data_IF_031341244357
#
_entry.id   IF_031341244357
#
_cell.length_a   1.000
_cell.length_b   1.000
_cell.length_c   1.000
_cell.angle_alpha   90.00
_cell.angle_beta   90.00
_cell.angle_gamma   90.00
#
_symmetry.space_group_name_H-M   'P 1'
#
loop_
_entity.id
_entity.type
_entity.pdbx_description
1 polymer ?
#
# COMPACT_ATOMS: atom_id res chain seq x y z
N UNK A 1 -3.87 -1.27 -18.36
CA UNK A 1 -2.54 -1.18 -19.31
C UNK A 1 -3.77 -0.25 -20.17
N UNK A 2 -2.40 1.17 -20.35
CA UNK A 2 -3.20 2.04 -21.31
C UNK A 2 -3.85 1.84 -22.62
N UNK A 3 -3.35 0.97 -23.11
CA UNK A 3 -3.22 0.59 -24.62
C UNK A 3 -4.71 -0.24 -24.89
N UNK A 4 -5.89 -0.11 -25.63
CA UNK A 4 -6.85 -0.25 -25.48
C UNK A 4 -7.11 -1.43 -26.84
N UNK A 5 -6.21 -2.35 -26.67
CA UNK A 5 -6.92 -3.27 -28.00
C UNK A 5 -8.07 -3.86 -28.01
N UNK A 6 -8.56 -4.14 -29.10
CA UNK A 6 -9.62 -4.10 -30.22
C UNK A 6 -9.36 -4.90 -31.09
N UNK A 7 -10.10 -5.30 -32.17
CA UNK A 7 -10.52 -5.96 -33.23
C UNK A 7 -9.89 -4.63 -34.57
N UNK A 8 -10.28 -3.79 -34.11
CA UNK A 8 -9.76 -2.11 -35.42
C UNK A 8 -8.50 -1.53 -34.94
N UNK A 9 -7.91 -2.19 -33.67
CA UNK A 9 -6.68 -1.72 -33.16
C UNK A 9 -6.31 -2.77 -32.73
N UNK A 10 -5.25 -3.67 -33.27
CA UNK A 10 -4.52 -4.48 -32.82
C UNK A 10 -3.37 -4.41 -32.08
N UNK A 11 -3.08 -5.46 -31.42
CA UNK A 11 -1.90 -4.77 -31.10
C UNK A 11 -0.07 -5.57 -31.93
N UNK A 12 0.27 -4.34 -32.04
CA UNK A 12 1.50 -4.11 -32.95
C UNK A 12 2.82 -3.70 -32.31
N UNK A 13 3.99 -4.09 -33.41
CA UNK A 13 5.06 -4.55 -32.61
C UNK A 13 5.83 -2.44 -32.62
N UNK A 14 4.83 -2.17 -32.98
CA UNK A 14 5.19 0.01 -33.06
C UNK A 14 4.96 -0.07 -31.15
N UNK A 15 3.63 -0.73 -30.75
CA UNK A 15 3.58 -0.35 -29.20
C UNK A 15 4.74 -0.27 -28.38
N UNK A 16 5.93 -1.55 -28.56
CA UNK A 16 6.85 -2.08 -27.88
C UNK A 16 8.07 -1.34 -28.23
N UNK A 17 8.16 -0.18 -29.05
CA UNK A 17 9.35 0.51 -29.03
C UNK A 17 10.07 1.08 -28.50
N UNK A 18 9.20 1.40 -27.76
CA UNK A 18 10.09 2.30 -26.03
C UNK A 18 10.77 1.13 -25.18
N UNK A 19 9.91 -0.35 -25.18
CA UNK A 19 10.32 -1.00 -24.17
C UNK A 19 11.60 -1.65 -24.87
N UNK A 20 11.61 -1.89 -26.35
CA UNK A 20 13.31 -2.69 -27.39
C UNK A 20 13.77 -1.83 -27.41
N UNK A 21 13.85 -1.01 -27.30
CA UNK A 21 14.70 0.33 -26.88
C UNK A 21 15.41 0.39 -25.60
N UNK A 22 15.05 0.04 -24.91
CA UNK A 22 15.15 0.37 -23.29
C UNK A 22 15.88 -1.06 -22.61
N UNK A 23 15.49 -2.15 -23.37
CA UNK A 23 15.73 -3.46 -23.20
C UNK A 23 17.12 -3.57 -22.34
N UNK A 24 17.70 -3.42 -23.68
CA UNK A 24 19.39 -3.74 -23.48
C UNK A 24 20.18 -3.23 -22.07
N UNK A 25 19.78 -1.97 -21.95
CA UNK A 25 20.19 -1.26 -20.64
C UNK A 25 19.50 -1.48 -19.42
N UNK A 26 18.51 -2.61 -19.34
CA UNK A 26 17.03 -2.07 -18.50
C UNK A 26 16.61 -0.69 -17.79
N UNK A 27 16.78 -0.02 -18.78
CA UNK A 27 16.19 1.46 -18.62
C UNK A 27 14.81 1.97 -18.04
N UNK A 28 14.76 2.33 -17.24
CA UNK A 28 13.49 3.53 -16.77
C UNK A 28 12.49 3.82 -17.52
N UNK A 29 11.21 3.65 -17.80
CA UNK A 29 10.12 4.24 -18.77
C UNK A 29 9.03 4.63 -17.83
N UNK A 30 8.03 5.37 -18.59
CA UNK A 30 6.65 6.09 -17.74
C UNK A 30 6.18 4.33 -17.34
N UNK A 31 5.85 3.24 -18.33
CA UNK A 31 5.27 2.56 -18.15
C UNK A 31 6.24 1.42 -17.38
N UNK A 32 7.20 1.58 -16.95
CA UNK A 32 8.27 0.42 -16.51
C UNK A 32 8.42 0.60 -14.91
N UNK A 33 8.18 -0.03 -13.96
CA UNK A 33 8.82 -0.18 -12.42
C UNK A 33 9.28 -1.43 -12.17
N UNK A 34 10.20 -1.16 -11.14
CA UNK A 34 10.62 -2.37 -10.62
C UNK A 34 10.99 -2.00 -8.74
N UNK A 35 10.61 -2.76 -8.17
CA UNK A 35 10.57 -2.92 -6.75
C UNK A 35 12.08 -3.61 -6.21
N UNK A 36 12.64 -2.84 -5.20
CA UNK A 36 13.65 -3.41 -4.48
C UNK A 36 13.25 -4.30 -3.60
N UNK A 37 12.78 -5.30 -3.57
CA UNK A 37 12.37 -6.37 -2.37
C UNK A 37 13.52 -6.95 -1.61
N UNK A 38 14.72 -6.52 -1.78
CA UNK A 38 15.55 -6.99 -0.52
C UNK A 38 15.83 -6.07 0.10
N UNK A 39 15.68 -4.43 -0.06
CA UNK A 39 15.56 -3.15 0.66
C UNK A 39 14.11 -3.61 1.08
N UNK A 40 13.20 -3.55 0.27
CA UNK A 40 11.98 -4.10 1.73
C UNK A 40 12.30 -4.39 2.31
N UNK A 41 12.45 -5.72 2.33
CA UNK A 41 12.63 -6.90 3.12
C UNK A 41 13.44 -6.32 4.31
N UNK A 42 14.89 -5.49 4.38
CA UNK A 42 15.39 -5.34 5.46
C UNK A 42 14.68 -3.97 5.70
N UNK A 43 14.08 -3.29 5.37
CA UNK A 43 13.17 -2.59 6.23
C UNK A 43 12.19 -3.02 7.01
N UNK A 44 11.38 -3.92 6.29
CA UNK A 44 10.31 -4.85 7.13
C UNK A 44 11.24 -5.50 8.57
N UNK A 45 12.11 -5.93 8.08
CA UNK A 45 12.95 -6.61 9.59
C UNK A 45 13.42 -5.84 10.06
N UNK A 46 13.90 -4.74 9.94
CA UNK A 46 14.47 -3.39 10.79
C UNK A 46 13.37 -3.46 11.99
N UNK A 47 12.27 -2.67 11.45
CA UNK A 47 10.69 -2.87 11.89
C UNK A 47 9.89 -3.79 12.85
N UNK A 48 10.13 -4.83 12.54
CA UNK A 48 9.90 -6.14 13.11
C UNK A 48 10.43 -6.14 14.37
N UNK A 49 11.76 -6.46 14.35
CA UNK A 49 12.88 -6.58 15.37
C UNK A 49 12.51 -6.18 16.57
N UNK A 50 11.97 -4.68 16.73
CA UNK A 50 11.67 -4.51 18.65
C UNK A 50 10.45 -5.67 18.85
N UNK A 51 9.60 -5.85 18.08
CA UNK A 51 8.34 -6.92 18.78
C UNK A 51 8.81 -7.80 18.59
N UNK A 52 9.88 -8.74 17.65
CA UNK A 52 10.30 -9.61 18.03
C UNK A 52 11.21 -10.17 19.10
N UNK A 53 12.55 -9.35 19.69
CA UNK A 53 12.72 -8.95 20.52
C UNK A 53 11.93 -9.27 21.93
N UNK A 54 11.11 -8.12 22.22
CA UNK A 54 9.87 -8.44 23.14
C UNK A 54 9.29 -9.53 23.07
N UNK A 55 8.63 -10.40 22.20
CA UNK A 55 8.08 -11.48 21.95
C UNK A 55 8.81 -12.53 22.61
N UNK A 56 10.31 -12.63 22.12
CA UNK A 56 11.10 -13.49 22.50
C UNK A 56 11.44 -13.42 24.26
N UNK A 57 10.97 -12.02 24.86
CA UNK A 57 11.87 -11.76 26.20
C UNK A 57 10.11 -12.34 26.45
N UNK A 58 9.11 -12.05 26.08
CA UNK A 58 8.21 -12.23 26.89
C UNK A 58 7.80 -14.21 26.94
N UNK A 59 8.05 -14.72 26.17
CA UNK A 59 8.42 -16.21 25.75
C UNK A 59 9.52 -16.44 26.87
N UNK A 60 10.96 -15.92 27.22
CA UNK A 60 11.62 -16.66 28.30
C UNK A 60 10.96 -16.31 29.49
N UNK A 61 10.14 -15.35 29.74
CA UNK A 61 9.45 -14.79 31.08
C UNK A 61 8.58 -16.00 31.11
N UNK A 62 7.63 -16.36 30.04
CA UNK A 62 6.88 -17.54 29.98
C UNK A 62 7.45 -18.73 30.75
N UNK A 63 8.36 -19.31 30.30
CA UNK A 63 9.16 -20.73 30.40
C UNK A 63 9.67 -20.28 32.29
N UNK A 64 10.68 -19.19 32.32
CA UNK A 64 11.01 -19.21 33.99
C UNK A 64 9.58 -19.13 34.53
N UNK A 65 8.69 -18.90 34.48
CA UNK A 65 7.06 -18.65 35.21
C UNK A 65 6.69 -20.08 35.53
N UNK A 66 7.02 -21.13 34.24
CA UNK A 66 6.34 -22.29 33.64
C UNK A 66 7.50 -23.04 34.96
N UNK A 67 8.69 -23.29 34.93
CA UNK A 67 9.78 -23.66 35.82
C UNK A 67 9.62 -23.23 37.13
N UNK A 68 9.12 -22.17 37.62
CA UNK A 68 8.62 -21.97 39.35
C UNK A 68 7.44 -22.61 39.04
N UNK A 69 6.46 -22.81 38.52
CA UNK A 69 4.80 -23.77 38.61
C UNK A 69 5.67 -25.10 38.83
N UNK A 70 7.03 -25.45 38.21
CA UNK A 70 7.04 -27.29 38.34
C UNK A 70 7.64 -27.24 39.71
N UNK A 71 8.86 -26.25 40.32
CA UNK A 71 9.33 -26.18 41.73
C UNK A 71 8.32 -26.17 42.73
N UNK A 72 7.21 -25.14 42.46
CA UNK A 72 6.31 -24.87 43.64
C UNK A 72 5.55 -26.01 44.06
N UNK A 73 5.07 -26.90 42.53
CA UNK A 73 4.30 -28.66 42.72
C UNK A 73 5.47 -29.51 43.51
N UNK A 74 6.63 -29.24 43.79
CA UNK A 74 7.64 -30.14 44.52
C UNK A 74 7.83 -29.98 45.59
N UNK A 75 7.03 -28.87 46.60
CA UNK A 75 7.48 -28.41 47.32
C UNK A 75 6.17 -28.84 48.32
N UNK A 76 6.32 -29.12 49.73
CA UNK A 76 5.55 -29.83 50.40
C UNK A 76 5.27 -28.63 51.66
N UNK A 77 4.44 -28.27 52.56
CA UNK A 77 2.98 -28.06 51.99
C UNK A 77 2.72 -27.92 50.68
N UNK A 78 1.65 -27.76 49.60
CA UNK A 78 1.85 -27.63 48.76
C UNK A 78 0.61 -26.24 48.65
N UNK A 79 1.15 -25.24 48.03
CA UNK A 79 0.80 -23.83 47.92
C UNK A 79 -0.02 -23.88 46.48
N UNK A 80 -0.92 -24.07 46.31
CA UNK A 80 -1.99 -23.74 45.14
C UNK A 80 -2.48 -22.54 44.70
N UNK A 81 -2.36 -21.82 45.65
CA UNK A 81 -2.65 -20.80 45.47
C UNK A 81 -1.67 -20.36 44.56
N UNK A 82 -0.37 -19.81 44.84
CA UNK A 82 0.74 -19.93 44.24
C UNK A 82 1.25 -20.36 43.27
N UNK A 83 1.05 -21.63 42.70
CA UNK A 83 0.54 -22.51 41.64
C UNK A 83 -0.22 -21.72 40.58
N UNK A 84 -1.30 -21.97 40.82
CA UNK A 84 -2.29 -20.96 40.33
C UNK A 84 -2.11 -19.35 39.62
N UNK A 85 -1.63 -18.78 40.28
CA UNK A 85 -1.30 -17.40 40.17
C UNK A 85 -0.12 -17.43 39.43
N UNK A 86 1.35 -18.15 38.92
CA UNK A 86 2.27 -18.44 38.57
C UNK A 86 1.85 -18.92 37.26
N UNK A 87 1.09 -19.80 37.22
CA UNK A 87 0.33 -20.20 35.93
C UNK A 87 -0.62 -19.54 35.22
N UNK A 88 -1.34 -19.12 35.25
CA UNK A 88 -1.89 -17.60 34.99
C UNK A 88 -0.71 -16.83 34.40
N UNK A 89 0.32 -15.99 35.46
CA UNK A 89 1.05 -15.61 34.84
C UNK A 89 1.67 -16.27 33.61
N UNK A 90 2.14 -17.04 33.47
CA UNK A 90 2.52 -17.67 32.31
C UNK A 90 2.21 -17.84 31.08
N UNK A 91 0.43 -17.98 31.63
CA UNK A 91 -0.10 -18.15 30.18
C UNK A 91 -0.60 -16.39 29.51
N UNK A 92 -0.46 -15.96 30.61
CA UNK A 92 -0.37 -14.17 30.18
C UNK A 92 0.66 -13.64 29.17
N UNK A 93 1.87 -14.16 29.94
CA UNK A 93 3.57 -14.08 29.17
C UNK A 93 3.18 -14.53 27.33
N UNK A 94 2.80 -16.00 27.47
CA UNK A 94 2.91 -16.88 26.39
C UNK A 94 1.39 -15.98 25.22
N UNK A 95 0.70 -15.88 25.88
CA UNK A 95 -0.38 -14.62 25.18
C UNK A 95 0.14 -13.49 24.49
N UNK A 96 1.16 -13.01 25.28
CA UNK A 96 1.41 -11.27 24.73
C UNK A 96 2.52 -11.46 23.86
N UNK A 97 3.24 -12.89 23.86
CA UNK A 97 4.29 -12.96 23.06
C UNK A 97 3.96 -13.32 21.95
N UNK A 98 2.37 -14.30 21.54
CA UNK A 98 2.20 -14.64 20.51
C UNK A 98 1.82 -13.56 19.71
N UNK A 99 1.15 -12.52 20.29
CA UNK A 99 0.19 -11.59 19.76
C UNK A 99 1.72 -10.39 19.53
N UNK A 100 2.79 -10.61 19.95
CA UNK A 100 4.12 -9.86 19.17
C UNK A 100 4.48 -10.50 17.97
N UNK A 101 4.17 -11.66 18.31
CA UNK A 101 4.85 -12.08 17.07
C UNK A 101 3.90 -12.58 15.63
N UNK A 102 2.58 -12.41 16.04
CA UNK A 102 1.52 -11.92 15.05
C UNK A 102 2.04 -10.57 14.42
N UNK A 103 2.20 -9.08 14.82
CA UNK A 103 2.29 -7.97 14.64
C UNK A 103 3.55 -8.10 13.84
N UNK A 104 4.40 -8.69 14.51
CA UNK A 104 5.93 -8.48 13.73
C UNK A 104 6.15 -9.42 12.08
N UNK A 105 5.34 -10.26 12.28
CA UNK A 105 4.49 -10.83 11.13
C UNK A 105 4.62 -10.22 9.82
N UNK A 106 3.05 -9.67 10.25
CA UNK A 106 2.01 -8.83 9.93
C UNK A 106 3.28 -7.81 8.73
N UNK A 107 3.79 -7.15 9.90
CA UNK A 107 4.76 -6.28 9.52
C UNK A 107 5.77 -6.83 7.98
N UNK A 108 6.20 -7.86 7.75
CA UNK A 108 6.86 -9.30 7.26
C UNK A 108 6.69 -9.21 6.30
N UNK A 109 4.83 -9.83 6.19
CA UNK A 109 4.10 -9.88 4.80
C UNK A 109 3.21 -8.92 4.42
N UNK A 110 3.44 -7.62 5.04
CA UNK A 110 3.41 -6.58 4.33
C UNK A 110 4.41 -6.54 3.22
N UNK A 111 5.42 -6.72 3.29
CA UNK A 111 6.55 -6.61 1.80
C UNK A 111 6.16 -7.24 0.77
N UNK A 112 5.23 -8.46 0.91
CA UNK A 112 4.29 -8.49 -0.49
C UNK A 112 3.14 -8.77 -0.96
N UNK A 113 2.41 -7.39 0.29
CA UNK A 113 1.32 -7.10 -0.51
C UNK A 113 1.34 -5.66 -1.80
N UNK A 114 2.10 -6.76 -2.68
CA UNK A 114 2.53 -5.70 -4.04
C UNK A 114 1.03 -5.40 -4.75
N UNK A 115 0.51 -4.23 -4.72
CA UNK A 115 -0.09 -3.76 -5.61
C UNK A 115 0.41 -3.71 -6.76
N UNK A 116 -0.39 -4.39 -7.80
CA UNK A 116 0.41 -3.96 -9.37
C UNK A 116 -0.29 -2.45 -9.93
N UNK A 117 0.68 -1.21 -9.30
CA UNK A 117 0.30 -0.20 -9.66
C UNK A 117 1.56 0.24 -9.88
N UNK A 118 1.73 0.53 -10.89
CA UNK A 118 3.10 1.46 -11.79
C UNK A 118 3.16 2.99 -10.48
N UNK A 119 4.46 3.19 -9.65
CA UNK A 119 4.65 4.12 -9.10
C UNK A 119 4.87 5.25 -9.74
N UNK A 120 6.11 4.83 -11.07
CA UNK A 120 6.16 5.84 -12.25
C UNK A 120 5.18 6.37 -13.17
N UNK A 121 4.07 6.11 -12.68
CA UNK A 121 2.98 6.46 -13.47
C UNK A 121 2.42 7.99 -13.65
N UNK A 122 2.89 8.50 -14.54
CA UNK A 122 2.18 10.37 -14.60
C UNK A 122 0.69 10.18 -14.81
N UNK A 123 -0.17 10.40 -13.63
CA UNK A 123 -1.28 11.07 -13.41
C UNK A 123 -1.66 11.56 -14.49
N UNK A 124 -2.51 11.77 -15.46
CA UNK A 124 -3.12 12.19 -16.23
C UNK A 124 -4.23 13.22 -16.09
N UNK A 125 -4.14 13.99 -14.90
CA UNK A 125 -4.99 14.39 -14.50
C UNK A 125 -4.95 15.72 -14.62
N UNK A 126 -6.76 16.84 -14.86
CA UNK A 126 -6.86 17.67 -15.45
C UNK A 126 -6.52 18.55 -13.81
N UNK A 127 -5.36 19.74 -14.44
CA UNK A 127 -4.84 20.31 -13.16
C UNK A 127 -5.36 21.98 -13.33
N UNK A 128 -6.69 22.11 -14.25
CA UNK A 128 -7.71 23.42 -14.21
C UNK A 128 -7.87 23.89 -12.77
N UNK A 129 -7.45 24.96 -12.25
CA UNK A 129 -8.62 25.07 -11.32
C UNK A 129 -9.70 25.71 -11.94
N UNK A 130 -10.65 25.73 -10.46
CA UNK A 130 -12.04 26.14 -10.54
C UNK A 130 -11.95 27.64 -11.50
N UNK A 131 -11.38 28.80 -10.98
CA UNK A 131 -11.03 29.32 -11.59
C UNK A 131 -10.89 30.15 -13.04
N UNK A 132 -9.58 28.99 -13.38
CA UNK A 132 -9.60 28.70 -14.93
C UNK A 132 -10.82 27.90 -15.83
N UNK A 133 -11.38 27.28 -14.96
CA UNK A 133 -12.63 26.45 -15.40
C UNK A 133 -13.69 27.57 -15.60
N UNK A 134 -14.00 28.27 -14.95
CA UNK A 134 -15.18 29.91 -15.10
C UNK A 134 -14.58 30.74 -15.83
N UNK A 135 -13.28 31.19 -16.30
CA UNK A 135 -13.04 32.08 -17.00
C UNK A 135 -13.32 31.61 -18.96
N UNK A 136 -12.75 29.81 -18.90
CA UNK A 136 -13.04 28.87 -20.09
C UNK A 136 -14.70 29.36 -20.31
N UNK A 137 -15.33 29.02 -19.50
CA UNK A 137 -16.98 28.86 -19.90
C UNK A 137 -17.53 30.55 -20.09
N UNK A 138 -16.98 31.55 -19.38
CA UNK A 138 -17.07 32.93 -19.62
C UNK A 138 -16.72 33.22 -21.47
N UNK A 139 -15.65 32.49 -21.80
CA UNK A 139 -15.43 33.12 -22.83
C UNK A 139 -16.07 32.13 -23.90
N UNK A 140 -15.95 30.77 -23.97
CA UNK A 140 -16.93 30.10 -24.51
C UNK A 140 -18.70 30.47 -24.28
N UNK A 141 -19.07 31.27 -23.10
CA UNK A 141 -20.39 32.08 -23.16
C UNK A 141 -20.28 32.87 -23.77
N UNK A 142 -19.04 33.76 -24.34
CA UNK A 142 -19.05 35.39 -25.29
C UNK A 142 -19.29 34.62 -26.52
N UNK A 143 -17.97 33.85 -27.24
CA UNK A 143 -18.13 33.16 -28.19
C UNK A 143 -20.05 32.54 -28.97
N UNK A 144 -20.59 32.02 -28.07
CA UNK A 144 -21.66 31.57 -28.46
C UNK A 144 -22.72 33.10 -28.64
N UNK A 145 -23.01 33.88 -27.77
CA UNK A 145 -23.55 35.33 -27.95
C UNK A 145 -22.79 35.68 -28.98
N UNK A 146 -22.35 35.78 -29.62
CA UNK A 146 -21.53 36.39 -31.05
C UNK A 146 -22.38 35.61 -32.03
N UNK A 147 -22.11 34.16 -31.72
CA UNK A 147 -22.76 33.55 -33.01
C UNK A 147 -24.44 33.71 -33.20
N UNK A 148 -25.04 33.66 -31.54
CA UNK A 148 -26.60 34.15 -31.84
C UNK A 148 -26.65 35.07 -32.44
N UNK A 149 -26.01 36.30 -32.03
CA UNK A 149 -26.30 37.59 -32.37
C UNK A 149 -26.78 37.77 -34.29
N UNK A 150 -24.88 36.91 -34.80
CA UNK A 150 -25.02 36.96 -36.03
C UNK A 150 -26.46 36.57 -36.70
N UNK A 151 -26.78 35.11 -36.02
CA UNK A 151 -27.54 34.61 -36.55
C UNK A 151 -29.17 35.50 -36.17
N UNK A 152 -29.64 35.66 -35.30
CA UNK A 152 -30.62 36.63 -35.15
C UNK A 152 -30.74 38.32 -36.32
N UNK A 153 -29.62 38.40 -36.66
CA UNK A 153 -29.14 39.31 -37.77
C UNK A 153 -29.95 38.99 -38.91
N UNK A 154 -29.05 37.80 -39.64
CA UNK A 154 -29.21 37.46 -40.83
C UNK A 154 -30.69 36.98 -40.65
N UNK A 155 -31.68 36.27 -40.10
CA UNK A 155 -32.91 36.00 -39.88
C UNK A 155 -33.77 37.11 -39.80
N UNK A 156 -33.27 38.60 -39.10
CA UNK A 156 -33.88 39.84 -39.35
C UNK A 156 -33.54 40.11 -40.89
N UNK A 157 -32.56 40.04 -41.37
CA UNK A 157 -32.89 40.52 -42.68
C UNK A 157 -33.21 39.32 -43.85
N UNK A 158 -33.70 38.31 -43.09
CA UNK A 158 -34.49 37.34 -44.22
C UNK A 158 -36.10 37.66 -44.53
N UNK A 159 -36.57 38.27 -43.41
CA UNK A 159 -37.87 39.02 -43.11
C UNK A 159 -38.29 40.10 -43.83
#
# INVERSE_FOLDING_TARGET
SELKIRKKIPLMLKHFEDFLRLLPTRGESELSWTVDMDERKRLAAEEARPLKEKSTAKSQQAAQWLQRVADLKKVKPRDDRAIEEAEAKSKELTRESRELASKAKEIEDAVYDLKAVNPNRKANVDDRTPEMLMDIIEAKGREIGEALAVLRTSEMARS
#
